data_IF_010321938492
#
_entry.id   IF_010321938492
#
_cell.length_a   1.000
_cell.length_b   1.000
_cell.length_c   1.000
_cell.angle_alpha   90.00
_cell.angle_beta   90.00
_cell.angle_gamma   90.00
#
_symmetry.space_group_name_H-M   'P 1'
#
loop_
_entity.id
_entity.type
_entity.pdbx_description
1 polymer ?
#
# COMPACT_ATOMS: atom_id res chain seq x y z
N UNK A 1 3.78 0.01 8.67
CA UNK A 1 5.13 0.13 8.12
C UNK A 1 5.41 -0.19 6.48
N UNK A 2 4.62 -1.97 5.96
CA UNK A 2 4.87 -1.51 4.55
C UNK A 2 4.74 -0.85 3.32
N UNK A 3 3.93 0.30 3.58
CA UNK A 3 3.49 1.12 2.37
C UNK A 3 4.52 2.15 2.35
N UNK A 4 4.80 2.41 3.39
CA UNK A 4 6.18 3.63 3.45
C UNK A 4 7.15 3.10 3.02
N UNK A 5 7.84 1.73 3.29
CA UNK A 5 8.92 1.09 2.93
C UNK A 5 8.80 0.70 1.11
N UNK A 6 7.45 0.09 1.26
CA UNK A 6 7.52 0.05 -0.63
C UNK A 6 7.37 1.10 -1.46
N UNK A 7 7.09 2.25 -0.48
CA UNK A 7 6.71 3.75 -1.67
C UNK A 7 8.50 4.44 -1.49
N UNK A 8 8.56 4.23 -0.74
CA UNK A 8 10.51 4.79 -0.36
C UNK A 8 11.43 3.96 -1.09
N UNK A 9 11.12 2.09 -0.90
CA UNK A 9 11.93 0.89 -2.19
C UNK A 9 11.88 1.61 -3.30
N UNK A 10 10.43 1.70 -4.05
CA UNK A 10 10.36 2.61 -5.38
C UNK A 10 10.90 3.66 -6.19
N UNK A 11 11.05 4.58 -5.01
CA UNK A 11 11.72 5.98 -5.46
C UNK A 11 13.37 5.24 -5.53
N UNK A 12 13.75 4.96 -4.48
CA UNK A 12 15.38 4.29 -4.49
C UNK A 12 15.85 3.56 -5.73
N UNK A 13 15.29 2.49 -5.61
CA UNK A 13 15.58 1.07 -6.68
C UNK A 13 14.87 1.63 -8.35
N UNK A 14 14.00 2.11 -8.32
CA UNK A 14 13.18 2.66 -9.99
C UNK A 14 13.77 4.47 -10.57
N UNK A 15 13.09 4.96 -9.41
CA UNK A 15 13.52 6.67 -9.63
C UNK A 15 14.93 6.73 -9.54
N UNK A 16 16.01 6.08 -8.90
CA UNK A 16 17.13 6.48 -8.84
C UNK A 16 18.25 5.76 -8.98
N UNK A 17 17.62 4.90 -10.33
CA UNK A 17 18.62 3.80 -10.69
C UNK A 17 19.02 3.75 -12.14
N UNK A 18 18.82 4.77 -12.71
CA UNK A 18 19.67 5.35 -13.45
C UNK A 18 21.01 6.43 -14.32
N UNK A 19 20.60 7.21 -14.88
CA UNK A 19 21.86 8.34 -14.75
C UNK A 19 21.61 9.64 -13.13
N UNK A 20 20.83 9.28 -12.75
CA UNK A 20 20.72 9.93 -11.68
C UNK A 20 20.97 8.96 -10.37
N UNK A 21 21.97 8.73 -9.85
CA UNK A 21 21.96 7.96 -8.81
C UNK A 21 22.14 8.45 -7.56
N UNK A 22 21.53 10.12 -7.42
CA UNK A 22 21.02 10.48 -5.68
C UNK A 22 20.37 11.50 -5.94
N UNK A 23 19.35 12.06 -4.70
CA UNK A 23 18.97 12.77 -4.57
C UNK A 23 17.93 12.69 -3.70
N UNK A 24 17.40 13.74 -3.41
CA UNK A 24 16.07 14.01 -1.74
C UNK A 24 15.08 12.95 -1.94
N UNK A 25 14.67 12.28 -1.10
CA UNK A 25 13.29 11.82 -0.69
C UNK A 25 12.53 12.36 0.74
N UNK A 26 11.50 13.14 -0.16
CA UNK A 26 10.61 13.76 1.06
C UNK A 26 9.78 12.89 1.82
N UNK A 27 9.68 12.43 3.10
CA UNK A 27 8.69 12.00 3.39
C UNK A 27 7.63 12.97 4.59
N UNK A 28 6.09 13.34 4.22
CA UNK A 28 5.36 13.58 5.27
C UNK A 28 4.09 12.84 5.54
N UNK A 29 4.15 13.10 6.89
CA UNK A 29 2.95 12.43 7.37
C UNK A 29 1.82 13.59 8.08
N UNK A 30 0.70 14.19 6.92
CA UNK A 30 -0.60 14.68 7.45
C UNK A 30 -1.64 14.07 8.17
N UNK A 31 -1.87 14.66 9.53
CA UNK A 31 -3.22 13.93 10.04
C UNK A 31 -4.23 14.50 9.51
N UNK A 32 -5.30 13.43 9.19
CA UNK A 32 -6.52 13.95 8.84
C UNK A 32 -7.71 14.10 9.45
N UNK A 33 -8.82 14.79 9.71
CA UNK A 33 -9.96 14.18 10.35
C UNK A 33 -10.44 12.67 10.46
N UNK A 34 -10.52 11.82 9.69
CA UNK A 34 -10.79 10.11 9.78
C UNK A 34 -9.21 9.66 9.48
N UNK A 35 -8.48 10.18 9.30
CA UNK A 35 -6.91 9.02 9.30
C UNK A 35 -5.79 9.91 9.18
N UNK A 36 -4.66 9.63 8.48
CA UNK A 36 -3.97 10.31 8.11
C UNK A 36 -3.33 10.24 6.14
N UNK A 37 -2.30 11.35 5.98
CA UNK A 37 -1.89 10.77 4.36
C UNK A 37 -0.53 10.97 4.69
N UNK A 38 -0.14 9.79 4.02
CA UNK A 38 1.28 9.69 3.52
C UNK A 38 1.62 10.49 2.38
N UNK A 39 2.82 11.36 2.10
CA UNK A 39 2.99 12.07 0.92
C UNK A 39 4.34 11.40 0.99
N UNK A 40 5.52 10.53 -0.06
CA UNK A 40 6.44 10.75 -0.80
C UNK A 40 6.52 11.55 -1.80
N UNK A 41 7.86 12.29 -2.18
CA UNK A 41 8.11 13.14 -3.16
C UNK A 41 10.17 12.88 -3.52
N UNK A 42 10.09 12.74 -4.61
CA UNK A 42 11.52 12.34 -4.97
C UNK A 42 11.65 13.65 -6.55
N UNK A 43 12.57 13.89 -6.96
CA UNK A 43 13.65 14.48 -8.25
C UNK A 43 13.66 13.38 -8.76
N UNK A 44 13.95 12.08 -8.73
CA UNK A 44 13.67 11.17 -9.84
C UNK A 44 13.11 11.66 -10.90
N UNK A 45 13.54 10.95 -12.30
CA UNK A 45 12.64 11.15 -13.87
C UNK A 45 11.13 10.78 -13.63
N UNK A 46 10.21 11.87 -13.85
CA UNK A 46 8.44 11.43 -13.69
C UNK A 46 8.46 9.51 -14.05
N UNK A 47 7.48 9.58 -13.32
CA UNK A 47 7.63 7.59 -13.19
C UNK A 47 6.21 7.69 -12.23
N UNK A 48 5.21 7.37 -13.09
CA UNK A 48 3.95 7.29 -12.50
C UNK A 48 3.65 5.46 -11.96
N UNK A 49 4.24 5.02 -10.90
CA UNK A 49 4.26 3.77 -10.20
C UNK A 49 2.72 3.11 -10.24
N UNK A 50 2.17 4.07 -10.18
CA UNK A 50 -0.04 3.74 -9.82
C UNK A 50 -0.13 3.02 -11.38
N UNK A 51 0.07 3.35 -12.38
CA UNK A 51 -0.28 3.65 -13.84
C UNK A 51 0.80 2.55 -14.53
N UNK A 52 2.03 2.77 -14.58
CA UNK A 52 3.62 2.06 -15.49
C UNK A 52 4.11 0.78 -14.77
N UNK A 53 3.82 0.21 -13.79
CA UNK A 53 4.41 -0.92 -12.79
C UNK A 53 3.21 -1.80 -13.58
N UNK A 54 4.02 -3.28 -14.07
CA UNK A 54 3.38 -4.30 -14.55
C UNK A 54 3.08 -4.90 -13.74
N UNK A 55 1.61 -5.42 -13.60
CA UNK A 55 0.57 -6.25 -13.48
C UNK A 55 1.59 -7.25 -12.61
N UNK A 56 1.33 -7.64 -11.24
CA UNK A 56 2.53 -9.22 -10.63
C UNK A 56 1.41 -10.24 -11.01
N UNK A 57 2.77 -11.19 -11.42
CA UNK A 57 2.09 -13.02 -11.30
C UNK A 57 1.71 -13.28 -10.06
N UNK A 58 0.56 -13.42 -9.83
CA UNK A 58 0.22 -14.03 -8.65
C UNK A 58 -0.30 -15.55 -8.71
N UNK A 59 -0.35 -15.63 -9.90
CA UNK A 59 -0.97 -17.29 -10.49
C UNK A 59 0.29 -18.21 -10.60
N UNK A 60 1.82 -17.56 -11.22
CA UNK A 60 3.27 -18.59 -11.10
C UNK A 60 3.11 -19.34 -10.16
N UNK A 61 4.40 -20.12 -9.73
CA UNK A 61 4.39 -21.13 -8.84
C UNK A 61 5.75 -20.34 -7.88
N UNK A 62 5.69 -20.18 -6.70
CA UNK A 62 6.75 -19.48 -5.73
C UNK A 62 8.19 -19.22 -6.35
N UNK A 63 8.80 -20.38 -6.85
CA UNK A 63 10.06 -20.81 -7.42
C UNK A 63 10.03 -19.79 -8.17
N UNK A 64 8.94 -19.70 -9.60
CA UNK A 64 8.70 -19.19 -11.09
C UNK A 64 8.55 -17.77 -10.89
N UNK A 65 7.83 -17.03 -10.01
CA UNK A 65 8.04 -15.95 -9.67
C UNK A 65 9.00 -14.88 -9.84
N UNK A 66 9.02 -13.99 -11.42
CA UNK A 66 9.51 -12.72 -10.77
C UNK A 66 9.73 -12.13 -9.81
N UNK A 67 11.04 -11.95 -9.42
CA UNK A 67 11.68 -10.97 -8.11
C UNK A 67 10.67 -9.43 -8.23
N UNK A 68 10.01 -9.16 -7.84
CA UNK A 68 9.09 -7.59 -7.72
C UNK A 68 7.68 -7.38 -8.04
N UNK A 69 7.55 -6.31 -8.25
CA UNK A 69 5.98 -6.15 -8.50
C UNK A 69 4.78 -6.27 -7.80
N UNK A 70 5.06 -7.00 -6.53
CA UNK A 70 4.17 -6.89 -5.56
C UNK A 70 3.39 -6.16 -4.41
N UNK A 71 4.73 -4.81 -4.56
CA UNK A 71 4.87 -4.06 -3.30
C UNK A 71 3.54 -2.89 -3.91
N UNK A 72 3.39 -2.66 -5.01
CA UNK A 72 2.53 -1.28 -5.67
C UNK A 72 0.88 -1.88 -5.34
N UNK A 73 0.78 -3.59 -5.41
CA UNK A 73 -0.38 -4.15 -5.13
C UNK A 73 -0.54 -4.02 -3.62
N UNK A 74 0.80 -4.27 -3.26
CA UNK A 74 0.01 -4.58 -1.78
C UNK A 74 0.21 -2.70 -0.84
N UNK A 75 0.42 -1.76 -1.40
CA UNK A 75 0.23 -0.34 -1.23
C UNK A 75 -1.15 0.03 -1.57
N UNK A 76 -1.55 -0.51 -3.01
CA UNK A 76 -3.34 -0.50 -2.82
C UNK A 76 -3.94 -1.18 -2.02
N UNK A 77 -4.07 -2.53 -1.63
CA UNK A 77 -4.69 -2.73 -0.85
C UNK A 77 -4.33 -2.59 0.78
N UNK A 78 -3.60 -2.00 1.19
CA UNK A 78 -3.54 -1.53 2.08
C UNK A 78 -3.67 0.21 2.91
N UNK A 79 -3.99 1.11 1.69
CA UNK A 79 -4.36 2.30 1.63
C UNK A 79 -5.83 2.39 1.47
N UNK A 80 -7.00 3.57 1.62
CA UNK A 80 -7.74 3.95 1.04
C UNK A 80 -7.58 4.00 -0.50
N UNK A 81 -7.20 5.19 -0.39
CA UNK A 81 -6.67 5.99 -1.44
C UNK A 81 -4.85 6.57 -1.86
N UNK A 82 -4.99 5.81 -2.87
CA UNK A 82 -3.29 5.89 -3.49
C UNK A 82 -3.52 7.09 -5.09
N UNK A 83 -3.00 8.39 -4.91
CA UNK A 83 -2.52 8.79 -5.98
C UNK A 83 -1.29 9.49 -6.38
N UNK A 84 -1.32 10.08 -7.52
CA UNK A 84 0.43 10.15 -8.33
C UNK A 84 0.26 11.84 -8.44
N UNK A 85 0.99 12.13 -8.61
CA UNK A 85 0.91 13.78 -9.44
C UNK A 85 2.33 14.11 -9.80
N UNK A 86 2.89 15.08 -10.40
CA UNK A 86 4.29 15.81 -10.96
C UNK A 86 3.93 16.84 -11.16
N UNK A 87 4.79 17.35 -10.24
CA UNK A 87 5.02 19.29 -10.58
C UNK A 87 6.14 19.31 -9.79
N UNK A 88 7.43 19.18 -10.90
CA UNK A 88 9.05 19.16 -10.59
C UNK A 88 9.54 18.31 -9.87
N UNK A 89 8.25 17.02 -9.69
CA UNK A 89 8.63 15.91 -8.26
C UNK A 89 7.69 15.40 -8.91
N UNK A 90 8.05 14.01 -8.40
CA UNK A 90 7.23 12.68 -8.20
C UNK A 90 6.64 12.82 -7.00
N UNK A 91 5.41 13.04 -6.98
CA UNK A 91 4.77 13.11 -5.76
C UNK A 91 3.76 11.90 -5.39
N UNK A 92 3.54 11.10 -4.42
CA UNK A 92 2.98 10.22 -4.34
C UNK A 92 2.16 10.44 -3.04
N UNK A 93 0.91 10.40 -3.01
CA UNK A 93 -0.29 10.58 -1.53
C UNK A 93 -0.90 9.48 -1.27
N UNK A 94 -0.53 8.50 -0.14
CA UNK A 94 -1.08 7.34 0.16
C UNK A 94 -2.19 8.21 1.60
N UNK A 95 -3.22 7.95 1.42
CA UNK A 95 -4.72 7.88 2.67
C UNK A 95 -5.02 6.49 3.38
N UNK A 96 -5.27 6.97 4.44
CA UNK A 96 -5.81 5.42 5.42
C UNK A 96 -6.14 6.61 6.94
N UNK A 97 -7.05 5.26 6.52
CA UNK A 97 -8.62 5.69 7.52
C UNK A 97 -7.88 5.30 8.58
N UNK A 98 -8.82 5.81 9.59
CA UNK A 98 -8.88 5.28 11.37
C UNK A 98 -8.68 3.95 11.05
N UNK A 99 -9.60 3.02 10.58
CA UNK A 99 -10.07 1.61 10.55
C UNK A 99 -8.85 0.80 9.63
N UNK A 100 -8.03 -0.48 10.13
CA UNK A 100 -7.32 -0.80 8.95
C UNK A 100 -8.20 -1.81 7.94
N UNK A 101 -8.25 -1.53 7.01
CA UNK A 101 -8.57 -2.19 5.47
C UNK A 101 -8.10 -3.94 6.00
N UNK A 102 -7.63 -4.26 6.72
CA UNK A 102 -6.82 -5.78 6.83
C UNK A 102 -7.68 -6.38 8.43
N UNK A 103 -8.47 -4.94 9.10
CA UNK A 103 -9.02 -5.76 10.51
C UNK A 103 -10.35 -6.74 10.06
N UNK A 104 -10.98 -6.97 8.82
CA UNK A 104 -11.79 -7.70 8.81
C UNK A 104 -11.73 -9.15 7.90
N UNK A 105 -11.23 -10.28 8.94
CA UNK A 105 -10.75 -11.40 8.66
C UNK A 105 -10.74 -12.00 9.91
N UNK A 106 -11.48 -13.22 10.53
CA UNK A 106 -11.40 -14.13 11.43
C UNK A 106 -11.06 -13.41 12.68
N UNK A 107 -12.53 -13.40 13.51
CA UNK A 107 -12.57 -13.72 14.84
C UNK A 107 -12.49 -15.17 14.88
N UNK A 108 -11.68 -15.95 15.13
CA UNK A 108 -11.39 -16.97 15.57
C UNK A 108 -11.79 -17.31 16.69
N UNK A 109 -13.11 -17.51 17.19
CA UNK A 109 -13.32 -18.20 18.83
C UNK A 109 -12.40 -19.61 19.39
N UNK A 110 -11.20 -18.90 20.39
CA UNK A 110 -10.49 -19.88 20.63
C UNK A 110 -10.77 -21.03 21.05
N UNK A 111 -12.31 -21.56 20.87
CA UNK A 111 -12.81 -22.85 21.58
C UNK A 111 -13.82 -23.31 20.24
N UNK A 112 -13.65 -23.56 18.88
CA UNK A 112 -13.77 -24.22 18.06
C UNK A 112 -15.51 -24.56 18.05
N UNK A 113 -16.43 -23.98 18.59
CA UNK A 113 -17.70 -24.43 18.77
C UNK A 113 -18.53 -23.67 17.90
N UNK A 114 -19.64 -22.97 17.02
CA UNK A 114 -20.51 -22.52 16.73
C UNK A 114 -21.21 -22.09 17.30
N UNK A 115 -22.12 -21.32 17.98
CA UNK A 115 -22.82 -21.03 19.15
C UNK A 115 -24.09 -20.82 17.87
N UNK A 116 -25.00 -21.00 17.70
CA UNK A 116 -26.50 -21.10 17.21
C UNK A 116 -27.37 -20.64 17.93
N UNK A 117 -27.31 -19.31 17.58
CA UNK A 117 -28.33 -18.51 17.81
C UNK A 117 -29.42 -18.99 18.16
N UNK A 118 -30.44 -19.40 18.92
CA UNK A 118 -31.55 -19.87 18.92
C UNK A 118 -32.57 -18.55 19.77
N UNK A 119 -33.30 -17.72 19.11
CA UNK A 119 -34.00 -16.52 19.51
C UNK A 119 -35.26 -17.27 19.55
N UNK A 120 -35.52 -17.91 20.81
CA UNK A 120 -36.95 -18.17 21.02
C UNK A 120 -37.26 -16.95 21.40
N UNK A 121 -38.61 -16.02 20.82
CA UNK A 121 -39.23 -14.90 21.53
C UNK A 121 -40.71 -15.67 22.05
N UNK A 122 -41.39 -15.98 23.11
CA UNK A 122 -42.63 -16.19 22.84
C UNK A 122 -43.08 -16.15 24.51
N UNK A 123 -44.08 -15.50 25.19
CA UNK A 123 -45.41 -15.34 25.19
C UNK A 123 -45.28 -13.69 25.09
#
# INVERSE_FOLDING_TARGET
>A
HLVVEELFMNAVMHGYGGDRKDGPIWLALHPLPEGAALVIEDEAPPFNVLKDSPAPDTQSAVEDRPIGGLGIMLVRNMTDHVSYDYDKRNRITAVFGRESPLAGSADIDEDGSAAAGMHESSP
#
